data_IF_877145968673
#
_entry.id   IF_877145968673
#
_cell.length_a   1.000
_cell.length_b   1.000
_cell.length_c   1.000
_cell.angle_alpha   90.00
_cell.angle_beta   90.00
_cell.angle_gamma   90.00
#
_symmetry.space_group_name_H-M   'P 1'
#
loop_
_entity.id
_entity.type
_entity.pdbx_description
1 polymer ?
#
# COMPACT_ATOMS: atom_id res chain seq x y z
N UNK A 1 -18.44 -3.26 22.02
CA UNK A 1 -18.46 -4.38 20.59
C UNK A 1 -17.96 -3.72 19.42
N UNK A 2 -17.50 -3.02 19.15
CA UNK A 2 -17.06 -2.58 17.48
C UNK A 2 -17.21 -3.78 17.04
N UNK A 3 -18.28 -3.99 15.74
CA UNK A 3 -18.34 -5.01 14.92
C UNK A 3 -16.70 -5.13 13.92
N UNK A 4 -15.88 -5.67 13.94
CA UNK A 4 -15.07 -6.39 12.62
C UNK A 4 -15.68 -6.03 11.53
N UNK A 5 -15.62 -4.83 10.85
CA UNK A 5 -15.91 -4.96 9.25
C UNK A 5 -15.46 -6.25 8.80
N UNK A 6 -16.30 -7.39 8.21
CA UNK A 6 -15.94 -8.01 7.57
C UNK A 6 -15.06 -7.50 6.19
N UNK A 7 -13.65 -7.80 6.16
CA UNK A 7 -12.75 -7.96 4.42
C UNK A 7 -13.65 -8.45 3.79
N UNK A 8 -14.17 -7.41 2.80
CA UNK A 8 -14.79 -8.11 1.56
C UNK A 8 -13.84 -8.23 0.59
N UNK A 9 -13.00 -9.51 0.59
CA UNK A 9 -12.07 -9.77 0.21
C UNK A 9 -12.51 -10.14 -1.54
N UNK A 10 -13.85 -10.05 -2.07
CA UNK A 10 -14.00 -10.53 -3.45
C UNK A 10 -14.15 -8.86 -4.20
N UNK A 11 -14.64 -7.60 -3.12
CA UNK A 11 -14.73 -6.86 -3.66
C UNK A 11 -13.10 -5.99 -3.63
N UNK A 12 -12.10 -6.56 -2.89
CA UNK A 12 -10.68 -6.13 -2.59
C UNK A 12 -10.14 -6.47 -4.23
N UNK A 13 -10.28 -8.05 -4.32
CA UNK A 13 -9.65 -8.28 -5.67
C UNK A 13 -10.27 -7.72 -7.28
N UNK A 14 -11.62 -7.47 -6.99
CA UNK A 14 -12.04 -7.07 -7.69
C UNK A 14 -11.66 -5.42 -8.47
N UNK A 15 -11.59 -4.92 -7.43
CA UNK A 15 -11.00 -3.53 -7.36
C UNK A 15 -9.43 -3.66 -7.74
N UNK A 16 -8.63 -4.35 -7.14
CA UNK A 16 -7.09 -4.74 -7.41
C UNK A 16 -7.06 -5.35 -9.23
N UNK A 17 -7.67 -6.09 -9.30
CA UNK A 17 -7.72 -6.07 -10.91
C UNK A 17 -8.21 -4.92 -11.81
N UNK A 18 -9.22 -4.37 -11.64
CA UNK A 18 -9.57 -3.49 -12.66
C UNK A 18 -8.40 -2.26 -12.34
N UNK A 19 -7.43 -2.20 -12.14
CA UNK A 19 -6.57 -1.16 -12.09
C UNK A 19 -5.42 -1.48 -13.29
N UNK A 20 -4.82 -0.14 -14.71
CA UNK A 20 -4.05 -0.89 -14.66
C UNK A 20 -2.34 -0.84 -14.42
N UNK A 21 -2.91 -1.76 -13.66
CA UNK A 21 -0.86 -2.09 -12.97
C UNK A 21 0.46 -1.94 -13.90
N UNK A 22 0.06 -2.31 -14.81
CA UNK A 22 1.36 -2.94 -16.19
C UNK A 22 1.15 -1.23 -16.65
N UNK A 23 0.83 -0.26 -16.33
CA UNK A 23 0.50 0.98 -17.16
C UNK A 23 1.62 2.17 -15.82
N UNK A 24 1.60 1.51 -14.75
CA UNK A 24 2.05 2.22 -13.51
C UNK A 24 3.43 1.87 -13.18
N UNK A 25 4.36 2.92 -12.36
CA UNK A 25 5.93 2.37 -12.53
C UNK A 25 6.51 2.24 -10.82
N UNK A 26 7.09 1.63 -10.88
CA UNK A 26 8.48 1.47 -9.99
C UNK A 26 9.59 1.49 -10.07
N UNK A 27 10.58 1.38 -8.61
CA UNK A 27 11.82 1.22 -8.91
C UNK A 27 12.41 0.51 -9.87
N UNK A 28 12.03 -0.34 -10.58
CA UNK A 28 12.89 -1.50 -11.10
C UNK A 28 11.76 -1.27 -12.80
N UNK A 29 10.86 -0.56 -13.16
CA UNK A 29 9.81 -0.66 -14.31
C UNK A 29 8.25 -0.65 -13.97
N UNK A 30 8.16 -1.37 -14.62
CA UNK A 30 6.34 -1.36 -14.65
C UNK A 30 5.80 -2.85 -12.95
N UNK A 31 4.99 -1.66 -12.24
CA UNK A 31 4.17 -2.91 -11.80
C UNK A 31 3.41 -3.86 -11.59
N UNK A 32 3.52 -4.60 -12.65
CA UNK A 32 2.01 -5.66 -12.67
C UNK A 32 2.53 -6.71 -12.16
N UNK A 33 3.41 -6.85 -11.39
CA UNK A 33 3.79 -7.48 -10.27
C UNK A 33 3.01 -7.25 -8.76
N UNK A 34 2.95 -5.85 -8.29
CA UNK A 34 2.48 -5.53 -7.32
C UNK A 34 0.79 -6.36 -6.95
N UNK A 35 -0.51 -6.16 -8.03
CA UNK A 35 -1.36 -6.88 -7.26
C UNK A 35 -0.88 -8.51 -6.83
N UNK A 36 0.10 -9.01 -7.65
CA UNK A 36 0.64 -10.46 -6.75
C UNK A 36 0.78 -10.31 -5.06
N UNK A 37 1.73 -9.18 -4.92
CA UNK A 37 2.43 -9.00 -3.43
C UNK A 37 1.48 -8.38 -2.96
N UNK A 38 -0.02 -7.62 -3.32
CA UNK A 38 -1.08 -6.95 -2.14
C UNK A 38 -1.88 -8.49 -1.83
N UNK A 39 -1.72 -9.06 -2.93
CA UNK A 39 -2.88 -10.32 -2.71
C UNK A 39 -2.06 -11.32 -1.57
N UNK A 40 -0.80 -11.52 -1.90
CA UNK A 40 -0.01 -12.30 -0.30
C UNK A 40 -0.16 -11.62 0.36
N UNK A 41 0.27 -10.13 0.56
CA UNK A 41 0.03 -9.60 1.83
C UNK A 41 -1.31 -9.45 2.73
N UNK A 42 -2.70 -9.57 1.76
CA UNK A 42 -4.06 -10.03 2.25
C UNK A 42 -4.17 -11.47 2.83
N UNK A 43 -3.20 -12.51 2.71
CA UNK A 43 -3.69 -13.84 2.23
C UNK A 43 -3.01 -14.42 3.92
N UNK A 44 -3.53 -15.89 4.16
CA UNK A 44 -3.31 -16.73 5.34
C UNK A 44 -2.08 -17.34 4.85
N UNK A 45 -1.03 -17.33 4.20
CA UNK A 45 0.25 -17.71 4.06
C UNK A 45 1.68 -16.71 4.44
N UNK A 46 1.39 -16.64 5.67
CA UNK A 46 2.70 -15.92 6.70
C UNK A 46 4.26 -15.91 5.29
N UNK A 47 4.65 -16.93 5.30
CA UNK A 47 5.76 -16.93 4.12
C UNK A 47 5.65 -15.71 2.97
N UNK A 48 4.39 -16.44 2.21
CA UNK A 48 4.69 -15.61 0.99
C UNK A 48 3.97 -14.14 1.14
N UNK A 49 3.23 -13.41 2.49
CA UNK A 49 3.42 -12.34 2.82
C UNK A 49 4.78 -11.82 3.39
N UNK A 50 5.80 -12.23 4.06
CA UNK A 50 6.78 -11.64 4.18
C UNK A 50 7.44 -11.30 3.20
N UNK A 51 7.15 -12.47 2.03
CA UNK A 51 8.16 -11.85 1.18
C UNK A 51 7.14 -11.05 0.00
N UNK A 52 6.10 -10.62 0.37
CA UNK A 52 5.60 -9.43 -0.69
C UNK A 52 5.51 -8.51 -0.19
N UNK A 53 5.77 -8.25 1.57
CA UNK A 53 6.11 -7.17 2.29
C UNK A 53 7.51 -6.53 1.82
N UNK A 54 8.57 -7.81 1.96
CA UNK A 54 9.91 -7.16 1.51
C UNK A 54 9.76 -6.65 0.15
N UNK A 55 9.38 -7.63 -0.90
CA UNK A 55 8.99 -6.98 -2.11
C UNK A 55 8.40 -5.79 -2.44
N UNK A 56 7.15 -5.04 -1.60
CA UNK A 56 6.74 -4.10 -1.66
C UNK A 56 7.43 -3.07 -1.46
N UNK A 57 8.27 -3.38 -0.18
CA UNK A 57 9.48 -2.54 0.25
C UNK A 57 10.26 -1.87 -0.92
N UNK A 58 11.01 -2.89 -1.29
CA UNK A 58 12.02 -2.79 -2.12
C UNK A 58 11.71 -2.36 -3.69
N UNK A 59 9.93 -2.56 -4.10
CA UNK A 59 9.71 -1.87 -5.35
C UNK A 59 8.77 -0.09 -5.03
N UNK A 60 8.20 -0.69 -4.43
CA UNK A 60 7.09 0.57 -4.02
C UNK A 60 7.37 1.76 -3.14
N UNK A 61 8.85 1.10 -2.06
CA UNK A 61 8.90 2.57 -1.28
C UNK A 61 10.42 2.31 -1.27
N UNK A 62 11.31 2.19 -2.31
CA UNK A 62 12.82 1.79 -2.73
C UNK A 62 13.62 2.92 -1.99
N UNK A 63 14.06 2.60 -0.83
CA UNK A 63 14.87 3.43 0.06
C UNK A 63 14.52 4.83 0.16
N UNK A 64 13.04 4.71 0.62
CA UNK A 64 12.73 6.21 1.03
C UNK A 64 11.98 6.77 -0.53
N UNK A 65 12.24 6.43 -1.46
CA UNK A 65 11.41 7.11 -2.44
C UNK A 65 10.21 6.68 -3.09
N UNK A 66 9.36 7.05 -3.63
CA UNK A 66 7.97 6.54 -3.69
C UNK A 66 8.21 6.82 -5.36
N UNK A 67 7.65 6.61 -5.80
CA UNK A 67 6.70 6.20 -7.29
C UNK A 67 4.85 6.08 -7.67
N UNK A 68 4.70 6.55 -8.67
CA UNK A 68 3.57 6.20 -9.42
C UNK A 68 2.53 4.79 -8.73
N UNK A 69 3.09 3.78 -8.58
CA UNK A 69 2.55 2.23 -7.94
C UNK A 69 2.17 3.10 -6.70
N UNK A 70 3.74 3.05 -5.54
CA UNK A 70 2.88 3.53 -4.41
C UNK A 70 1.70 4.30 -3.96
N UNK A 71 1.14 5.44 -4.80
CA UNK A 71 0.15 6.34 -4.58
C UNK A 71 -0.77 5.14 -4.68
N UNK A 72 -1.01 4.63 -6.18
CA UNK A 72 -1.96 3.46 -6.41
C UNK A 72 -2.27 2.52 -5.38
N UNK A 73 -1.44 1.73 -4.75
CA UNK A 73 -1.17 0.83 -3.34
C UNK A 73 -2.07 1.45 -2.16
N UNK A 74 -1.80 2.88 -1.26
CA UNK A 74 -2.13 3.05 -0.31
C UNK A 74 -3.62 2.25 -0.20
N UNK A 75 -4.38 2.85 -1.01
CA UNK A 75 -5.97 2.28 -0.77
C UNK A 75 -5.90 0.75 -0.06
N UNK A 76 -5.28 0.02 -0.67
CA UNK A 76 -5.42 -1.35 -0.79
C UNK A 76 -4.65 -1.64 0.84
N UNK A 77 -3.76 -1.44 1.13
CA UNK A 77 -3.03 -1.37 1.97
C UNK A 77 -3.49 -0.98 3.59
N UNK A 78 -4.13 -0.12 3.12
CA UNK A 78 -5.26 0.74 3.95
C UNK A 78 -6.37 -0.02 4.37
N UNK A 79 -6.72 -0.54 3.91
CA UNK A 79 -7.75 -2.12 3.57
C UNK A 79 -7.42 -3.13 4.28
N UNK A 80 -6.53 -3.54 4.06
CA UNK A 80 -5.49 -4.79 4.95
C UNK A 80 -5.31 -4.26 6.13
N UNK A 81 -4.94 -2.99 6.58
CA UNK A 81 -4.37 -2.67 7.88
C UNK A 81 -5.84 -2.26 8.80
N UNK A 82 -6.96 -1.85 8.45
CA UNK A 82 -8.58 -2.46 8.82
C UNK A 82 -9.20 -3.39 9.29
N UNK A 83 -8.60 -4.31 8.12
CA UNK A 83 -9.06 -5.71 8.50
C UNK A 83 -8.16 -6.53 9.62
N UNK A 84 -7.19 -5.62 9.96
CA UNK A 84 -6.71 -6.07 11.16
C UNK A 84 -5.42 -6.94 10.97
N UNK A 85 -5.20 -7.06 9.57
CA UNK A 85 -4.50 -7.91 9.04
C UNK A 85 -2.51 -7.42 8.64
N UNK A 86 -1.70 -7.81 9.25
CA UNK A 86 -0.23 -7.69 9.79
C UNK A 86 -0.13 -5.93 9.82
N UNK A 87 -0.72 -5.41 10.28
CA UNK A 87 -1.60 -3.90 10.98
C UNK A 87 0.26 -3.13 10.73
N UNK A 88 1.05 -3.05 11.67
CA UNK A 88 2.26 -2.96 11.97
C UNK A 88 3.13 -2.73 10.51
N UNK A 89 3.14 -3.98 9.91
CA UNK A 89 4.12 -3.89 8.40
C UNK A 89 3.42 -3.05 7.72
N UNK A 90 2.61 -2.81 7.62
CA UNK A 90 1.63 -2.34 6.66
C UNK A 90 1.21 -0.66 7.00
N UNK A 91 1.55 -0.64 8.62
CA UNK A 91 1.26 0.77 8.73
C UNK A 91 2.96 1.50 8.58
N UNK A 92 4.07 0.41 8.69
CA UNK A 92 5.06 1.36 8.18
C UNK A 92 5.19 1.37 6.85
N UNK A 93 4.52 0.99 5.62
CA UNK A 93 4.70 0.78 4.34
C UNK A 93 4.11 2.46 3.82
N UNK A 94 2.99 2.26 4.92
CA UNK A 94 1.62 3.66 4.48
C UNK A 94 3.12 4.91 4.87
N UNK A 95 3.43 4.98 6.24
CA UNK A 95 4.21 6.13 6.95
C UNK A 95 5.15 6.36 5.94
N UNK A 96 5.83 5.44 5.64
CA UNK A 96 7.07 5.45 4.67
C UNK A 96 6.69 6.57 3.28
N UNK A 97 5.71 6.04 2.46
CA UNK A 97 4.91 6.77 1.44
C UNK A 97 4.46 7.90 1.89
N UNK A 98 4.15 8.19 2.98
CA UNK A 98 3.55 9.94 3.73
C UNK A 98 4.50 10.61 4.13
N UNK A 99 5.77 10.11 3.98
CA UNK A 99 7.24 10.78 4.50
C UNK A 99 7.91 10.72 3.19
N UNK A 100 7.88 10.07 2.10
CA UNK A 100 8.51 10.26 0.99
C UNK A 100 9.16 11.48 0.85
N UNK A 101 10.58 11.04 0.52
CA UNK A 101 11.83 11.47 0.33
C UNK A 101 11.94 12.15 -1.05
N UNK A 102 12.13 13.46 -0.99
CA UNK A 102 12.22 14.40 -1.88
C UNK A 102 13.58 14.04 -2.91
N UNK A 103 13.61 13.72 -4.13
CA UNK A 103 14.70 13.38 -5.03
C UNK A 103 14.99 14.79 -5.59
N UNK A 104 16.04 15.20 -5.17
CA UNK A 104 16.80 16.58 -5.29
C UNK A 104 16.99 17.11 -7.09
N UNK A 105 17.13 16.49 -7.41
CA UNK A 105 17.43 16.17 -9.04
C UNK A 105 16.10 16.19 -10.01
N UNK A 106 14.72 16.26 -9.48
CA UNK A 106 13.47 16.48 -10.45
C UNK A 106 12.78 17.72 -11.29
N UNK A 107 12.85 17.83 -12.47
CA UNK A 107 12.26 19.01 -13.15
C UNK A 107 10.87 19.00 -13.27
N UNK A 108 10.43 19.69 -12.50
CA UNK A 108 8.71 19.81 -12.97
C UNK A 108 8.21 20.14 -14.56
N UNK A 109 6.81 19.52 -14.82
CA UNK A 109 5.42 19.41 -14.70
C UNK A 109 4.87 18.73 -14.68
N UNK A 110 4.07 18.50 -13.25
CA UNK A 110 3.32 17.35 -13.15
C UNK A 110 3.22 16.90 -11.55
N UNK A 111 2.18 16.71 -10.89
CA UNK A 111 2.20 16.78 -9.34
C UNK A 111 3.42 15.34 -8.93
N UNK A 112 4.59 15.38 -8.24
CA UNK A 112 5.42 14.79 -7.57
C UNK A 112 4.52 13.19 -7.00
N UNK A 113 5.03 12.08 -6.89
CA UNK A 113 4.73 10.93 -7.23
C UNK A 113 4.32 10.91 -5.65
N UNK A 114 5.57 11.78 -4.64
CA UNK A 114 5.32 12.28 -2.98
C UNK A 114 3.83 12.64 -2.71
N UNK A 115 3.57 14.03 -3.52
CA UNK A 115 2.29 14.41 -3.25
C UNK A 115 1.29 13.71 -3.86
N UNK A 116 1.11 13.06 -4.59
CA UNK A 116 0.23 11.65 -5.24
C UNK A 116 0.16 11.19 -3.73
N UNK A 117 1.23 10.45 -3.18
CA UNK A 117 1.00 9.56 -2.38
C UNK A 117 0.92 9.78 -0.45
N UNK A 118 1.12 11.57 -0.09
CA UNK A 118 0.80 12.24 0.45
C UNK A 118 -0.84 12.64 0.72
N UNK A 119 -1.40 13.11 -0.60
CA UNK A 119 -3.21 12.67 -0.74
C UNK A 119 -3.44 11.32 -0.39
N UNK A 120 -2.70 10.23 -1.11
CA UNK A 120 -3.71 9.10 -0.69
C UNK A 120 -3.79 8.64 0.12
N UNK A 121 -2.57 8.70 0.89
CA UNK A 121 -2.56 8.62 2.91
C UNK A 121 -3.90 9.19 3.19
N UNK A 122 -3.84 10.74 2.93
CA UNK A 122 -4.99 11.41 3.57
C UNK A 122 -6.19 11.10 3.40
N UNK A 123 -6.12 10.25 2.41
CA UNK A 123 -7.58 10.51 1.56
C UNK A 123 -8.01 9.07 2.39
N UNK A 124 -7.27 8.16 2.76
CA UNK A 124 -7.35 6.91 3.50
C UNK A 124 -7.06 6.85 5.09
N UNK A 125 -7.10 8.35 5.99
CA UNK A 125 -7.52 8.92 7.26
C UNK A 125 -8.26 8.42 8.24
N UNK A 126 -9.48 8.13 7.81
CA UNK A 126 -10.53 7.33 8.45
C UNK A 126 -10.32 6.12 8.50
N UNK A 127 -9.99 5.48 7.47
CA UNK A 127 -9.45 3.63 7.74
C UNK A 127 -8.06 3.62 8.92
N UNK A 128 -7.28 4.68 8.66
CA UNK A 128 -6.23 3.90 8.80
C UNK A 128 -6.55 4.63 10.59
N UNK A 129 -6.98 5.62 11.01
CA UNK A 129 -7.41 5.85 12.88
C UNK A 129 -8.06 4.40 13.37
N UNK A 130 -9.01 4.10 11.92
CA UNK A 130 -10.03 2.54 12.86
C UNK A 130 -9.42 1.32 13.31
N UNK A 131 -7.83 1.69 12.46
CA UNK A 131 -6.96 -0.01 12.63
C UNK A 131 -6.41 0.44 13.86
N UNK A 132 -6.04 1.51 14.08
CA UNK A 132 -5.32 1.65 15.44
C UNK A 132 -5.68 1.39 16.66
N UNK A 133 -7.53 1.26 17.09
CA UNK A 133 -7.78 0.54 17.59
C UNK A 133 -8.31 -0.64 17.94
N UNK A 134 -7.57 -1.59 16.74
CA UNK A 134 -7.93 -2.92 16.79
C UNK A 134 -6.45 -3.97 17.48
N UNK A 135 -6.75 -4.85 17.97
CA UNK A 135 -5.40 -6.13 17.91
C UNK A 135 -5.47 -6.74 16.64
N UNK A 136 -4.00 -7.05 16.19
CA UNK A 136 -3.55 -7.82 14.98
C UNK A 136 -4.18 -8.83 15.15
N UNK A 137 -5.01 -9.46 13.90
CA UNK A 137 -5.45 -10.79 13.66
C UNK A 137 -4.18 -11.85 13.59
N UNK A 138 -3.96 -12.85 14.58
CA UNK A 138 -3.35 -14.06 14.52
C UNK A 138 -3.74 -14.78 13.39
#
# INVERSE_FOLDING_TARGET
MIGTMDFDRALFLAELDAQPWASYSHAYGSAEDVPGFLRALAGDDDAAAEEAQSELYGSILHQGSVYEASAKAVPFLARIAEAGIRTPDVLLLIGGMAEGGADPGGRAPEESDEVACRRAVAEQLPLLLASVGHQDRA
#
